data_IF_026619580551
#
_entry.id   IF_026619580551
#
_cell.length_a   1.000
_cell.length_b   1.000
_cell.length_c   1.000
_cell.angle_alpha   90.00
_cell.angle_beta   90.00
_cell.angle_gamma   90.00
#
_symmetry.space_group_name_H-M   'P 1'
#
loop_
_entity.id
_entity.type
_entity.pdbx_description
1 polymer ?
#
# COMPACT_ATOMS: atom_id res chain seq x y z
N UNK A 1 -2.45 -28.26 -15.78
CA UNK A 1 -1.53 -28.35 -14.70
C UNK A 1 -2.24 -26.81 -13.97
N UNK A 2 -2.71 -27.55 -12.82
CA UNK A 2 -3.33 -26.09 -12.40
C UNK A 2 -2.14 -25.35 -11.04
N UNK A 3 -1.74 -24.28 -11.14
CA UNK A 3 -0.48 -23.61 -10.71
C UNK A 3 -1.57 -22.60 -9.36
N UNK A 4 -1.30 -23.03 -8.41
CA UNK A 4 -1.24 -22.48 -6.74
C UNK A 4 -0.38 -21.75 -6.54
N UNK A 5 -0.86 -20.74 -6.60
CA UNK A 5 0.44 -19.64 -6.04
C UNK A 5 0.02 -19.25 -4.13
N UNK A 6 0.88 -19.85 -3.48
CA UNK A 6 1.03 -19.74 -2.33
C UNK A 6 1.45 -18.23 -2.09
N UNK A 7 0.60 -17.74 -1.52
CA UNK A 7 1.25 -15.88 -0.89
C UNK A 7 2.25 -16.22 0.08
N UNK A 8 3.15 -16.81 0.17
CA UNK A 8 4.63 -16.64 0.93
C UNK A 8 5.03 -14.95 1.07
N UNK A 9 6.01 -14.77 1.40
CA UNK A 9 6.88 -13.68 1.85
C UNK A 9 7.35 -13.29 0.57
N UNK A 10 7.03 -14.08 -0.80
CA UNK A 10 7.50 -13.61 -2.19
C UNK A 10 6.50 -12.20 -2.47
N UNK A 11 7.12 -11.31 -3.47
CA UNK A 11 6.46 -10.40 -4.03
C UNK A 11 5.82 -8.97 -3.03
N UNK A 12 6.02 -9.04 -1.97
CA UNK A 12 5.58 -8.50 -1.13
C UNK A 12 5.10 -6.88 -1.98
N UNK A 13 6.21 -6.14 -2.05
CA UNK A 13 6.54 -5.16 -2.90
C UNK A 13 5.46 -5.01 -3.95
N UNK A 14 5.46 -5.84 -5.11
CA UNK A 14 4.75 -5.98 -6.41
C UNK A 14 3.63 -5.81 -5.68
N UNK A 15 2.96 -6.39 -4.91
CA UNK A 15 1.66 -6.87 -4.11
C UNK A 15 0.93 -5.34 -3.64
N UNK A 16 2.15 -4.79 -3.42
CA UNK A 16 1.06 -3.54 -2.83
C UNK A 16 1.43 -2.72 -3.91
N UNK A 17 2.02 -2.45 -4.48
CA UNK A 17 2.03 -1.64 -5.96
C UNK A 17 0.55 -2.08 -7.00
N UNK A 18 0.95 -3.93 -7.14
CA UNK A 18 -0.56 -4.40 -7.82
C UNK A 18 -1.95 -3.09 -6.83
N UNK A 19 -1.72 -3.74 -5.76
CA UNK A 19 -3.13 -3.16 -5.16
C UNK A 19 -3.41 -1.86 -5.31
N UNK A 20 -2.65 -0.75 -5.18
CA UNK A 20 -2.02 0.78 -5.62
C UNK A 20 -2.91 1.32 -6.92
N UNK A 21 -2.52 0.16 -8.19
CA UNK A 21 -2.51 0.43 -9.46
C UNK A 21 -4.15 -0.07 -9.84
N UNK A 22 -4.44 -1.03 -8.89
CA UNK A 22 -5.54 -1.38 -9.47
C UNK A 22 -6.95 -1.07 -8.44
N UNK A 23 -5.99 0.02 -7.44
CA UNK A 23 -7.19 0.72 -6.93
C UNK A 23 -7.50 1.67 -7.57
N UNK A 24 -6.46 2.57 -8.28
CA UNK A 24 -6.41 4.04 -9.28
C UNK A 24 -7.03 3.68 -10.58
N UNK A 25 -7.54 2.05 -10.89
CA UNK A 25 -8.12 2.02 -12.26
C UNK A 25 -10.05 1.93 -11.93
N UNK A 26 -10.09 1.37 -10.79
CA UNK A 26 -11.11 1.19 -10.19
C UNK A 26 -11.91 2.04 -9.14
N UNK A 27 -11.10 3.24 -8.86
CA UNK A 27 -11.89 3.84 -7.72
C UNK A 27 -11.54 5.41 -9.07
N UNK A 28 -12.99 6.21 -8.80
CA UNK A 28 -13.32 7.30 -10.04
C UNK A 28 -12.40 8.65 -8.61
N UNK A 29 -11.69 9.60 -9.34
CA UNK A 29 -10.70 10.33 -8.77
C UNK A 29 -10.64 9.65 -7.22
N UNK A 30 -9.28 9.13 -7.06
CA UNK A 30 -8.69 8.67 -5.92
C UNK A 30 -8.14 9.64 -5.04
N UNK A 31 -7.93 9.31 -3.87
CA UNK A 31 -8.33 10.75 -2.73
C UNK A 31 -7.00 10.49 -2.09
N UNK A 32 -7.22 9.28 -1.37
CA UNK A 32 -6.18 8.23 -0.24
C UNK A 32 -5.72 6.91 -0.53
N UNK A 33 -4.72 6.37 0.12
CA UNK A 33 -4.11 5.30 0.56
C UNK A 33 -4.66 5.32 2.39
N UNK A 34 -5.79 4.39 2.55
CA UNK A 34 -6.34 3.64 3.51
C UNK A 34 -4.98 2.53 4.02
N UNK A 35 -4.55 2.54 5.18
CA UNK A 35 -3.51 1.40 5.26
C UNK A 35 -3.02 0.74 6.82
N UNK A 36 -3.74 -0.58 7.52
CA UNK A 36 -3.58 -0.94 8.64
C UNK A 36 -1.74 -0.65 8.92
N UNK A 37 -1.57 0.16 10.30
CA UNK A 37 -0.20 0.21 11.00
C UNK A 37 0.38 -0.82 10.77
N UNK A 38 0.49 -1.69 11.21
CA UNK A 38 1.64 -2.70 10.81
C UNK A 38 1.92 -2.85 9.38
N UNK A 39 0.90 -3.39 8.69
CA UNK A 39 1.26 -3.07 7.10
C UNK A 39 1.87 -2.28 6.94
N UNK A 40 1.80 -0.40 7.47
CA UNK A 40 2.32 0.69 6.78
C UNK A 40 3.96 0.73 7.28
N UNK A 41 4.16 0.48 8.39
CA UNK A 41 5.75 -0.28 9.10
C UNK A 41 6.33 -0.69 8.12
N UNK A 42 5.40 -1.81 7.51
CA UNK A 42 6.51 -3.29 6.63
C UNK A 42 6.56 -2.47 5.36
N UNK A 43 5.37 -1.76 4.93
CA UNK A 43 5.93 -1.04 3.73
C UNK A 43 7.24 -0.28 3.78
N UNK A 44 7.05 0.64 4.52
CA UNK A 44 7.99 1.93 4.97
C UNK A 44 9.51 1.02 4.82
N UNK A 45 9.72 -0.05 5.86
CA UNK A 45 10.79 -0.75 5.46
C UNK A 45 11.17 -1.22 3.91
N UNK A 46 10.28 -2.14 3.53
CA UNK A 46 10.58 -2.74 2.05
C UNK A 46 10.51 -1.66 0.57
N UNK A 47 10.12 -0.32 1.07
CA UNK A 47 10.59 0.78 0.26
C UNK A 47 11.18 1.78 0.43
N UNK A 48 11.95 1.62 1.66
CA UNK A 48 13.21 2.17 2.24
C UNK A 48 14.47 2.25 0.56
N UNK A 49 14.87 3.23 0.34
CA UNK A 49 15.78 3.64 -0.61
C UNK A 49 14.65 3.43 -2.16
N UNK A 50 13.22 3.01 -2.53
CA UNK A 50 12.68 2.86 -3.87
C UNK A 50 12.03 4.61 -4.19
N UNK A 51 12.49 4.86 -5.35
CA UNK A 51 11.58 5.84 -6.09
C UNK A 51 9.95 5.96 -5.58
N UNK A 52 9.53 5.40 -5.05
CA UNK A 52 7.73 4.93 -5.20
C UNK A 52 7.79 4.91 -3.22
N UNK A 53 8.79 4.86 -2.63
CA UNK A 53 8.52 4.95 -1.14
C UNK A 53 7.56 6.09 -0.85
N UNK A 54 6.51 5.53 0.28
CA UNK A 54 6.04 6.65 1.43
C UNK A 54 7.35 7.73 1.75
N UNK A 55 6.41 8.99 1.56
CA UNK A 55 7.31 10.43 1.83
C UNK A 55 6.77 11.56 2.09
N UNK A 56 7.31 11.81 3.69
CA UNK A 56 6.79 12.93 4.21
C UNK A 56 6.68 14.62 3.19
N UNK A 57 5.54 14.95 2.96
CA UNK A 57 5.15 16.42 2.53
C UNK A 57 4.65 16.93 3.39
N UNK A 58 4.60 18.21 4.09
CA UNK A 58 3.85 19.34 4.75
C UNK A 58 3.13 18.67 5.81
N UNK A 59 3.97 17.68 7.02
CA UNK A 59 3.23 17.00 7.84
C UNK A 59 2.14 15.83 7.65
N UNK A 60 2.27 15.17 6.24
CA UNK A 60 1.59 14.69 5.94
C UNK A 60 2.15 13.13 5.04
N UNK A 61 2.18 12.29 5.67
CA UNK A 61 2.67 10.82 4.74
C UNK A 61 1.91 10.67 3.22
N UNK A 62 2.78 10.72 2.00
CA UNK A 62 2.42 10.34 0.77
C UNK A 62 2.71 9.13 0.55
N UNK A 63 2.07 8.46 -0.36
CA UNK A 63 1.93 7.34 -1.03
C UNK A 63 1.34 7.20 -2.14
N UNK A 64 2.23 6.76 -2.96
CA UNK A 64 1.72 6.83 -4.54
C UNK A 64 1.27 8.33 -4.85
N UNK A 65 1.58 9.53 -4.13
CA UNK A 65 1.00 10.74 -4.46
C UNK A 65 -0.54 10.99 -3.71
N UNK A 66 -0.77 10.07 -3.12
CA UNK A 66 -2.07 10.51 -1.82
C UNK A 66 -1.96 10.40 -0.89
N UNK A 67 -2.19 10.87 0.18
CA UNK A 67 -2.11 10.86 1.47
C UNK A 67 -2.27 9.40 2.31
N UNK A 68 -1.77 9.35 3.34
CA UNK A 68 -1.62 7.85 4.00
C UNK A 68 -2.59 8.44 5.36
N UNK A 69 -3.88 7.30 5.51
CA UNK A 69 -4.52 7.64 6.21
C UNK A 69 -4.15 5.82 6.79
N UNK A 70 -3.70 5.50 8.46
CA UNK A 70 -3.26 4.75 9.06
C UNK A 70 -4.58 4.31 10.36
N UNK A 71 -5.62 3.58 9.76
CA UNK A 71 -6.45 2.78 10.51
C UNK A 71 -6.14 1.64 11.21
N UNK A 72 -6.43 1.56 12.53
CA UNK A 72 -6.33 0.77 13.55
C UNK A 72 -7.34 -0.63 13.42
N UNK A 73 -8.22 0.13 13.13
CA UNK A 73 -9.60 -0.81 12.90
C UNK A 73 -9.82 -2.13 11.97
N UNK A 74 -8.98 -1.69 11.13
CA UNK A 74 -9.17 -3.02 9.78
C UNK A 74 -7.72 -4.28 9.86
N UNK A 75 -7.90 -4.95 9.32
CA UNK A 75 -7.10 -5.99 9.60
C UNK A 75 -5.37 -5.63 8.85
N UNK A 76 -4.84 -6.67 9.63
CA UNK A 76 -3.32 -6.24 9.79
C UNK A 76 -2.94 -6.41 8.09
N UNK A 77 -3.69 -7.16 7.41
CA UNK A 77 -2.72 -7.04 5.65
C UNK A 77 -3.83 -5.94 4.98
N UNK A 78 -4.50 -5.05 5.29
CA UNK A 78 -5.68 -4.09 4.78
C UNK A 78 -4.71 -3.37 4.10
N UNK A 79 -5.11 -2.76 2.98
CA UNK A 79 -4.93 -1.79 2.33
C UNK A 79 -5.84 -1.13 1.38
N UNK A 80 -6.12 -0.16 1.16
CA UNK A 80 -7.43 -0.12 0.25
C UNK A 80 -7.29 2.01 -0.68
N UNK A 81 -7.57 2.13 -1.57
CA UNK A 81 -7.29 3.04 -1.95
C UNK A 81 -9.28 3.72 -1.91
N UNK A 82 -9.24 5.06 -1.60
CA UNK A 82 -10.25 5.87 -1.26
C UNK A 82 -10.49 6.99 -2.46
#
# INVERSE_FOLDING_TARGET
MEKKYEVGSDYFVEKVIAAIFYGFRTVKNPSSVTVHPELMMRIRDNFKNKVVAPKSVDDMEMFFGLPVIEDATKDKDYISIG
#
